data_IF_453720599189
#
_entry.id   IF_453720599189
#
_cell.length_a   1.000
_cell.length_b   1.000
_cell.length_c   1.000
_cell.angle_alpha   90.00
_cell.angle_beta   90.00
_cell.angle_gamma   90.00
#
_symmetry.space_group_name_H-M   'P 1'
#
loop_
_entity.id
_entity.type
_entity.pdbx_description
1 polymer ?
#
# COMPACT_ATOMS: atom_id res chain seq x y z
N UNK A 1 -8.98 -35.13 58.46
CA UNK A 1 -8.35 -33.56 57.82
C UNK A 1 -7.01 -33.68 57.27
N UNK A 2 -6.25 -35.00 58.05
CA UNK A 2 -4.68 -34.76 57.43
C UNK A 2 -4.72 -35.95 55.76
N UNK A 3 -5.36 -36.71 55.77
CA UNK A 3 -5.25 -37.28 54.61
C UNK A 3 -5.45 -36.27 53.35
N UNK A 4 -6.46 -35.48 53.65
CA UNK A 4 -6.46 -34.01 52.52
C UNK A 4 -5.61 -33.47 52.20
N UNK A 5 -4.84 -32.98 53.22
CA UNK A 5 -3.94 -32.13 52.91
C UNK A 5 -2.58 -33.00 52.75
N UNK A 6 -2.58 -34.18 52.96
CA UNK A 6 -1.35 -35.16 52.23
C UNK A 6 -1.34 -35.43 50.41
N UNK A 7 -2.93 -35.43 50.31
CA UNK A 7 -3.17 -35.33 48.79
C UNK A 7 -2.71 -33.81 48.35
N UNK A 8 -3.49 -32.60 48.75
CA UNK A 8 -3.17 -31.40 48.31
C UNK A 8 -1.93 -31.32 48.15
N UNK A 9 -0.32 -31.18 49.14
CA UNK A 9 0.85 -31.50 49.04
C UNK A 9 1.58 -32.23 47.42
N UNK A 10 1.08 -33.38 47.52
CA UNK A 10 1.17 -34.18 46.63
C UNK A 10 0.39 -33.51 45.43
N UNK A 11 -0.38 -33.31 45.48
CA UNK A 11 -0.79 -32.23 43.62
C UNK A 11 -0.19 -31.81 43.21
N UNK A 12 0.44 -30.52 44.54
CA UNK A 12 1.31 -29.92 44.22
C UNK A 12 2.57 -30.03 43.81
N UNK A 13 3.07 -30.81 44.03
CA UNK A 13 4.19 -31.58 43.78
C UNK A 13 4.43 -32.12 42.58
N UNK A 14 3.24 -32.57 42.31
CA UNK A 14 3.02 -33.49 41.00
C UNK A 14 3.11 -32.04 39.53
N UNK A 15 2.34 -30.99 40.46
CA UNK A 15 1.68 -29.99 39.46
C UNK A 15 3.34 -29.40 39.20
N UNK A 16 4.21 -28.91 40.63
CA UNK A 16 5.24 -28.70 40.35
C UNK A 16 6.74 -28.85 39.30
N UNK A 17 6.58 -30.32 39.66
CA UNK A 17 7.27 -31.54 38.88
C UNK A 17 6.78 -31.37 37.22
N UNK A 18 5.65 -30.99 36.79
CA UNK A 18 4.94 -30.90 35.47
C UNK A 18 5.32 -29.48 34.92
N UNK A 19 5.20 -28.71 35.43
CA UNK A 19 5.97 -26.89 35.36
C UNK A 19 7.16 -27.36 35.21
N UNK A 20 7.97 -28.00 36.03
CA UNK A 20 9.26 -28.08 36.11
C UNK A 20 9.99 -28.87 34.45
N UNK A 21 9.40 -30.08 34.02
CA UNK A 21 9.37 -30.48 33.12
C UNK A 21 8.85 -30.23 31.77
N UNK A 22 7.88 -29.39 31.61
CA UNK A 22 7.45 -28.15 30.79
C UNK A 22 8.19 -27.09 30.65
N UNK A 23 8.93 -26.69 31.47
CA UNK A 23 10.09 -25.62 31.60
C UNK A 23 11.15 -26.04 31.15
N UNK A 24 11.31 -27.28 31.18
CA UNK A 24 12.41 -28.06 31.16
C UNK A 24 12.46 -28.86 29.49
N UNK A 25 11.16 -28.91 28.82
CA UNK A 25 11.26 -29.47 27.56
C UNK A 25 11.39 -27.99 27.11
N UNK A 26 11.04 -26.52 27.38
CA UNK A 26 11.51 -25.31 26.88
C UNK A 26 12.77 -25.06 27.26
N UNK A 27 13.24 -25.13 28.15
CA UNK A 27 14.75 -25.00 28.75
C UNK A 27 15.94 -26.14 28.48
N UNK A 28 15.64 -27.18 28.34
CA UNK A 28 16.95 -28.04 28.45
C UNK A 28 16.92 -28.25 26.70
N UNK A 29 16.18 -27.76 25.65
CA UNK A 29 16.15 -27.56 24.54
C UNK A 29 17.62 -26.29 24.17
N UNK A 30 17.70 -25.21 24.68
CA UNK A 30 18.04 -24.10 24.76
C UNK A 30 19.57 -23.38 25.27
N UNK A 31 20.17 -24.15 25.72
CA UNK A 31 21.63 -23.68 26.38
C UNK A 31 22.89 -23.84 25.54
N UNK A 32 22.99 -24.81 24.64
CA UNK A 32 23.86 -25.22 23.85
C UNK A 32 24.06 -25.06 22.44
N UNK A 33 22.96 -24.46 21.83
CA UNK A 33 22.24 -24.29 20.60
C UNK A 33 21.61 -22.70 20.23
N UNK A 34 22.08 -22.17 21.77
CA UNK A 34 21.29 -20.56 21.97
C UNK A 34 21.70 -19.46 21.10
N UNK A 35 23.20 -19.44 21.02
CA UNK A 35 23.57 -18.13 20.17
C UNK A 35 23.07 -18.22 18.89
N UNK A 36 23.24 -19.23 18.16
CA UNK A 36 22.90 -19.71 16.87
C UNK A 36 21.52 -19.34 16.42
N UNK A 37 20.46 -19.89 17.37
CA UNK A 37 18.70 -19.97 17.60
C UNK A 37 18.41 -18.09 17.94
N UNK A 38 19.14 -17.45 18.89
CA UNK A 38 18.88 -16.17 19.03
C UNK A 38 19.29 -15.11 17.91
N UNK A 39 20.67 -15.77 17.25
CA UNK A 39 21.08 -15.04 16.32
C UNK A 39 20.18 -14.96 14.95
N UNK A 40 19.96 -16.15 14.87
CA UNK A 40 18.90 -16.27 13.41
C UNK A 40 17.50 -15.76 13.45
N UNK A 41 16.95 -15.56 14.50
CA UNK A 41 15.45 -14.95 15.30
C UNK A 41 15.77 -13.65 15.21
N UNK A 42 16.92 -13.13 15.91
CA UNK A 42 17.29 -11.38 15.55
C UNK A 42 17.89 -11.29 14.04
N UNK A 43 17.92 -12.06 13.00
CA UNK A 43 17.89 -11.70 11.69
C UNK A 43 16.74 -11.71 11.19
N UNK A 44 15.54 -12.68 11.81
CA UNK A 44 14.60 -12.31 10.95
C UNK A 44 13.52 -11.65 11.84
N UNK A 45 14.04 -10.95 12.77
CA UNK A 45 13.08 -9.98 13.30
C UNK A 45 13.39 -8.81 12.30
N UNK A 46 14.96 -8.71 12.08
CA UNK A 46 15.25 -7.40 11.62
C UNK A 46 14.77 -7.72 10.17
N UNK A 47 14.35 -8.52 9.55
CA UNK A 47 13.73 -8.86 7.99
C UNK A 47 12.74 -8.59 8.37
N UNK A 48 11.96 -8.57 8.94
CA UNK A 48 10.06 -8.55 9.45
C UNK A 48 10.38 -7.11 9.60
N UNK A 49 11.12 -6.45 10.51
CA UNK A 49 10.80 -4.50 10.64
C UNK A 49 11.22 -3.97 9.20
N UNK A 50 12.53 -4.60 8.55
CA UNK A 50 13.16 -4.05 7.27
C UNK A 50 11.55 -4.18 5.96
N UNK A 51 10.66 -5.05 6.09
CA UNK A 51 9.78 -5.32 4.77
C UNK A 51 8.39 -4.58 5.31
N UNK A 52 8.42 -4.75 6.79
CA UNK A 52 7.09 -3.81 7.66
C UNK A 52 7.46 -2.02 7.29
N UNK A 53 8.85 -1.55 7.35
CA UNK A 53 9.21 -0.20 7.09
C UNK A 53 9.11 0.24 5.37
N UNK A 54 9.63 -0.97 4.52
CA UNK A 54 9.71 -1.13 3.09
C UNK A 54 8.26 -0.68 2.34
N UNK A 55 7.52 -1.89 3.00
CA UNK A 55 6.05 -2.05 2.36
C UNK A 55 5.19 -0.79 3.02
N UNK A 56 5.52 -0.35 4.08
CA UNK A 56 4.94 1.13 4.55
C UNK A 56 5.06 2.11 3.60
N UNK A 57 6.62 2.27 2.93
CA UNK A 57 6.72 3.77 2.39
C UNK A 57 6.41 3.17 0.55
N UNK A 58 6.00 2.37 0.45
CA UNK A 58 5.79 1.72 -0.58
C UNK A 58 4.16 2.17 -1.27
N UNK A 59 3.54 1.47 -0.19
CA UNK A 59 2.35 2.19 0.18
C UNK A 59 1.70 3.57 -0.08
N UNK A 60 2.82 4.70 0.20
CA UNK A 60 2.53 5.72 0.16
C UNK A 60 2.90 5.75 -1.05
N UNK A 61 3.83 5.63 -1.43
CA UNK A 61 4.59 6.55 -2.77
C UNK A 61 3.53 5.71 -4.31
N UNK A 62 3.03 4.77 -3.83
CA UNK A 62 1.68 4.10 -4.88
C UNK A 62 0.54 4.78 -4.37
N UNK A 63 0.52 5.43 -3.41
CA UNK A 63 -0.82 6.59 -3.23
C UNK A 63 -0.53 7.82 -3.96
N UNK A 64 1.12 8.41 -4.22
CA UNK A 64 1.24 9.43 -4.85
C UNK A 64 1.38 9.86 -6.36
N UNK A 65 1.95 8.34 -6.71
CA UNK A 65 1.69 7.63 -8.17
C UNK A 65 0.24 8.20 -8.86
N UNK A 66 -0.58 7.42 -7.86
CA UNK A 66 -2.01 7.19 -8.12
C UNK A 66 -3.03 8.94 -7.97
N UNK A 67 -2.50 9.76 -7.19
CA UNK A 67 -3.24 10.75 -7.34
C UNK A 67 -2.02 12.18 -8.60
N UNK A 68 -1.23 11.35 -9.05
CA UNK A 68 -0.16 12.11 -9.82
C UNK A 68 -1.28 11.85 -11.57
N UNK A 69 -0.99 10.80 -11.46
CA UNK A 69 -1.89 10.39 -12.83
C UNK A 69 -3.74 10.86 -13.19
N UNK A 70 -4.46 10.34 -11.95
CA UNK A 70 -5.48 10.92 -11.22
C UNK A 70 -5.53 12.35 -11.72
N UNK A 71 -4.69 13.54 -10.94
CA UNK A 71 -4.34 14.53 -10.99
C UNK A 71 -4.58 14.71 -12.62
N UNK A 72 -3.31 14.50 -13.03
CA UNK A 72 -3.15 14.71 -14.56
C UNK A 72 -4.30 14.98 -15.81
N UNK A 73 -5.12 13.49 -15.54
CA UNK A 73 -6.12 12.52 -16.15
C UNK A 73 -7.67 13.88 -16.02
N UNK A 74 -8.15 14.58 -14.64
CA UNK A 74 -8.89 15.66 -14.29
C UNK A 74 -8.23 16.87 -15.02
N UNK A 75 -7.11 17.29 -14.86
CA UNK A 75 -6.66 18.55 -15.87
C UNK A 75 -6.75 18.70 -16.87
N UNK A 76 -6.16 17.61 -17.56
CA UNK A 76 -5.95 17.06 -18.66
C UNK A 76 -7.48 17.12 -19.36
N UNK A 77 -8.47 16.59 -18.25
CA UNK A 77 -9.78 16.62 -19.44
C UNK A 77 -10.52 18.25 -19.43
N UNK A 78 -10.41 18.80 -18.49
CA UNK A 78 -10.73 20.72 -18.52
C UNK A 78 -9.81 21.24 -19.62
N UNK A 79 -8.81 20.87 -19.81
CA UNK A 79 -8.05 21.39 -21.18
C UNK A 79 -8.58 20.78 -22.26
N UNK A 80 -8.85 19.48 -22.36
CA UNK A 80 -9.78 19.46 -23.36
C UNK A 80 -10.91 20.10 -23.89
N UNK A 81 -11.89 20.02 -22.93
CA UNK A 81 -12.80 20.90 -23.15
C UNK A 81 -12.83 22.46 -23.35
N UNK A 82 -11.89 23.16 -22.74
CA UNK A 82 -10.88 24.39 -23.10
C UNK A 82 -10.65 24.29 -24.80
N UNK A 83 -10.29 23.61 -24.97
CA UNK A 83 -9.64 23.77 -26.71
C UNK A 83 -10.52 23.38 -27.61
N UNK A 84 -12.00 22.28 -27.16
CA UNK A 84 -12.87 22.51 -28.17
C UNK A 84 -13.78 23.50 -28.26
N UNK A 85 -13.75 24.21 -27.04
CA UNK A 85 -14.19 25.17 -27.14
C UNK A 85 -13.55 26.23 -28.03
N UNK A 86 -12.42 26.89 -27.51
CA UNK A 86 -11.54 27.56 -28.78
C UNK A 86 -11.74 26.59 -30.11
N UNK A 87 -11.75 25.54 -30.68
CA UNK A 87 -12.27 25.13 -31.95
C UNK A 87 -13.56 25.45 -32.09
N UNK A 88 -14.46 25.71 -31.56
CA UNK A 88 -15.88 26.22 -31.78
C UNK A 88 -15.58 27.25 -32.32
N UNK A 89 -15.59 28.00 -31.53
CA UNK A 89 -15.31 29.46 -31.47
C UNK A 89 -14.69 30.09 -33.05
N UNK A 90 -13.25 29.40 -33.18
CA UNK A 90 -12.67 29.42 -34.45
C UNK A 90 -13.54 29.04 -35.81
N UNK A 91 -13.91 27.81 -35.81
CA UNK A 91 -14.92 27.28 -36.80
C UNK A 91 -16.15 28.99 -36.81
N UNK A 92 -16.65 28.91 -35.79
CA UNK A 92 -17.58 30.08 -36.41
C UNK A 92 -17.51 31.41 -36.48
N UNK A 93 -16.23 31.85 -36.03
CA UNK A 93 -15.59 33.24 -36.89
C UNK A 93 -15.16 32.86 -38.66
N UNK A 94 -14.87 31.70 -38.90
CA UNK A 94 -14.61 31.01 -40.06
C UNK A 94 -15.51 31.21 -40.94
N UNK A 95 -16.70 30.66 -40.22
CA UNK A 95 -18.08 30.65 -41.39
C UNK A 95 -18.71 31.62 -41.66
N UNK A 96 -18.76 32.79 -40.26
CA UNK A 96 -19.26 33.76 -40.34
C UNK A 96 -18.70 35.25 -40.97
N UNK A 97 -17.90 35.33 -40.92
CA UNK A 97 -16.50 36.86 -41.64
C UNK A 97 -16.18 36.78 -42.70
N UNK A 98 -17.41 36.11 -44.14
CA UNK A 98 -17.26 35.93 -45.26
C UNK A 98 -17.00 37.33 -45.98
N UNK A 99 -17.47 38.12 -45.23
CA UNK A 99 -18.20 39.98 -45.84
C UNK A 99 -16.66 40.85 -45.66
N UNK A 100 -15.61 40.54 -45.49
CA UNK A 100 -14.68 41.82 -45.81
C UNK A 100 -13.59 41.42 -46.31
N UNK A 101 -13.22 42.34 -47.28
CA UNK A 101 -11.98 41.84 -48.79
C UNK A 101 -11.11 40.73 -48.67
N UNK A 102 -10.84 40.19 -47.89
CA UNK A 102 -9.93 39.05 -47.25
C UNK A 102 -10.40 37.86 -46.38
N UNK A 103 -10.20 36.73 -47.77
CA UNK A 103 -10.60 35.25 -47.48
C UNK A 103 -9.65 34.90 -46.17
N UNK A 104 -9.00 35.19 -46.24
CA UNK A 104 -7.73 34.67 -45.66
C UNK A 104 -7.38 34.13 -44.56
N UNK A 105 -7.99 35.01 -43.15
CA UNK A 105 -8.40 34.92 -41.97
C UNK A 105 -9.27 33.90 -41.54
N UNK A 106 -10.51 33.84 -42.28
CA UNK A 106 -11.57 33.01 -42.70
C UNK A 106 -11.01 31.74 -43.05
N UNK A 107 -9.56 31.25 -43.50
CA UNK A 107 -9.58 29.99 -44.49
C UNK A 107 -8.56 29.96 -43.18
N UNK A 108 -7.83 30.55 -42.60
CA UNK A 108 -7.07 29.84 -41.40
C UNK A 108 -7.53 29.59 -39.92
N UNK A 109 -8.58 30.47 -40.11
CA UNK A 109 -9.61 30.28 -38.59
C UNK A 109 -9.95 28.90 -38.80
N UNK A 110 -10.70 28.31 -40.00
CA UNK A 110 -11.17 27.26 -40.63
C UNK A 110 -10.40 26.04 -40.45
N UNK A 111 -8.61 25.83 -41.11
CA UNK A 111 -7.94 25.32 -40.60
C UNK A 111 -7.47 24.94 -39.18
N UNK A 112 -7.50 25.86 -38.52
CA UNK A 112 -6.61 25.89 -37.19
C UNK A 112 -7.93 25.42 -36.35
N UNK A 113 -9.22 25.51 -36.68
CA UNK A 113 -10.31 24.76 -35.93
C UNK A 113 -10.34 23.21 -36.07
N UNK A 114 -10.17 22.78 -37.47
CA UNK A 114 -10.09 21.34 -38.18
C UNK A 114 -8.81 20.85 -36.84
N UNK A 115 -7.75 21.72 -36.81
CA UNK A 115 -6.59 20.99 -36.71
C UNK A 115 -6.98 20.79 -34.97
N UNK A 116 -7.72 21.79 -34.27
CA UNK A 116 -7.54 21.79 -33.09
C UNK A 116 -8.27 21.10 -32.32
N UNK A 117 -9.78 20.72 -32.97
CA UNK A 117 -10.70 19.58 -33.29
C UNK A 117 -10.00 18.10 -32.94
N UNK A 118 -9.44 18.20 -34.27
CA UNK A 118 -8.39 16.56 -34.41
C UNK A 118 -7.64 16.19 -33.02
N UNK A 119 -6.65 17.42 -32.47
CA UNK A 119 -5.85 17.22 -31.40
C UNK A 119 -6.86 17.18 -30.58
N UNK A 120 -7.77 17.72 -29.90
CA UNK A 120 -8.33 17.27 -28.43
C UNK A 120 -9.41 16.45 -28.43
N UNK A 121 -9.23 15.07 -30.00
CA UNK A 121 -9.63 14.07 -29.99
C UNK A 121 -8.59 13.60 -29.29
N UNK A 122 -8.06 13.25 -30.07
CA UNK A 122 -6.34 12.28 -29.53
C UNK A 122 -6.31 12.92 -28.20
N UNK A 123 -5.80 13.38 -27.39
CA UNK A 123 -5.98 13.84 -26.15
C UNK A 123 -6.60 13.56 -25.39
N UNK A 124 -8.36 13.46 -25.55
CA UNK A 124 -9.10 12.57 -24.88
C UNK A 124 -9.55 10.98 -25.34
N UNK A 125 -8.61 10.79 -26.39
CA UNK A 125 -8.53 9.35 -26.37
C UNK A 125 -7.27 8.98 -25.53
N UNK A 126 -6.43 9.52 -25.72
CA UNK A 126 -4.99 9.14 -24.53
C UNK A 126 -5.61 9.29 -22.83
N UNK A 127 -6.23 10.36 -22.54
CA UNK A 127 -6.93 10.98 -21.15
C UNK A 127 -7.99 8.98 -20.63
N UNK A 128 -8.44 8.96 -21.48
CA UNK A 128 -9.39 7.77 -21.58
C UNK A 128 -8.66 6.55 -21.32
N UNK A 129 -7.46 6.33 -22.52
CA UNK A 129 -6.86 5.20 -22.31
C UNK A 129 -5.56 5.46 -21.08
N UNK A 130 -5.27 6.06 -20.53
CA UNK A 130 -4.69 6.46 -19.09
C UNK A 130 -5.88 6.00 -17.99
N UNK A 131 -6.75 6.72 -17.96
CA UNK A 131 -7.79 6.13 -17.09
C UNK A 131 -8.16 5.01 -16.73
N UNK A 132 -8.14 4.07 -18.05
CA UNK A 132 -8.68 2.53 -18.13
C UNK A 132 -7.10 1.72 -17.74
N UNK A 133 -5.98 1.87 -18.47
CA UNK A 133 -4.84 1.17 -18.70
C UNK A 133 -3.59 1.30 -17.66
N UNK A 134 -4.02 2.70 -17.06
CA UNK A 134 -3.48 2.82 -16.02
C UNK A 134 -3.40 3.33 -14.36
N UNK A 135 -4.51 4.44 -14.57
CA UNK A 135 -5.03 4.56 -13.32
C UNK A 135 -5.98 3.80 -12.26
N UNK A 136 -6.60 3.17 -13.19
CA UNK A 136 -7.32 1.79 -13.12
C UNK A 136 -6.55 0.81 -12.18
N UNK A 137 -5.42 0.40 -12.64
CA UNK A 137 -4.66 -1.12 -11.73
C UNK A 137 -3.57 -0.59 -11.15
N UNK A 138 -3.25 0.87 -11.39
CA UNK A 138 -2.49 1.49 -9.80
C UNK A 138 -3.67 1.67 -8.98
N UNK A 139 -4.61 2.05 -8.93
CA UNK A 139 -5.64 2.03 -7.50
C UNK A 139 -5.88 1.14 -7.63
N UNK A 140 -6.20 -0.16 -8.20
CA UNK A 140 -6.58 -1.77 -7.42
C UNK A 140 -5.41 -2.12 -6.60
N UNK A 141 -3.91 -1.87 -7.24
CA UNK A 141 -2.57 -2.17 -6.57
C UNK A 141 -2.59 -1.58 -5.16
N UNK A 142 -2.93 -0.54 -5.34
CA UNK A 142 -2.98 0.83 -3.63
C UNK A 142 -3.73 -0.27 -2.58
N UNK A 143 -5.08 -0.59 -3.34
CA UNK A 143 -6.01 -1.02 -2.12
C UNK A 143 -5.84 -2.72 -2.32
N UNK A 144 -5.03 -3.17 -2.61
CA UNK A 144 -4.58 -4.79 -3.28
C UNK A 144 -4.35 -5.49 -1.69
N UNK A 145 -4.53 -6.46 -1.29
CA UNK A 145 -4.29 -7.46 0.11
C UNK A 145 -2.58 -7.81 0.06
N UNK A 146 -1.68 -7.33 -1.02
CA UNK A 146 -0.48 -7.60 -0.73
C UNK A 146 0.11 -7.24 0.43
N UNK A 147 0.31 -5.88 0.43
CA UNK A 147 0.93 -4.87 1.07
C UNK A 147 0.38 -4.59 2.41
N UNK A 148 -1.39 -4.82 2.41
CA UNK A 148 -1.60 -5.37 3.43
C UNK A 148 -1.17 -6.15 4.65
N UNK A 149 -1.48 -7.44 3.50
CA UNK A 149 -1.22 -8.85 4.49
C UNK A 149 0.24 -9.16 5.07
N UNK A 150 1.26 -8.49 4.31
CA UNK A 150 2.65 -8.27 4.56
C UNK A 150 2.74 -7.75 5.74
N UNK A 151 2.24 -6.33 6.21
CA UNK A 151 2.16 -5.56 7.41
C UNK A 151 1.48 -6.12 8.28
N UNK A 152 0.19 -6.94 8.33
CA UNK A 152 -0.51 -7.59 9.19
C UNK A 152 0.63 -8.78 9.85
N UNK A 153 1.40 -9.50 9.15
CA UNK A 153 2.22 -10.12 9.75
C UNK A 153 3.09 -9.85 10.40
N UNK A 154 3.73 -9.01 9.71
CA UNK A 154 4.78 -8.05 10.67
C UNK A 154 4.40 -7.71 12.52
N UNK A 155 3.45 -6.98 12.04
CA UNK A 155 2.69 -6.67 13.25
C UNK A 155 2.33 -7.95 14.48
N UNK A 156 1.75 -8.92 13.38
CA UNK A 156 1.42 -10.32 14.63
C UNK A 156 2.73 -10.90 14.84
N UNK A 157 2.94 -10.58 14.35
CA UNK A 157 4.72 -11.45 15.07
C UNK A 157 5.71 -10.63 15.91
N UNK A 158 5.63 -9.09 16.05
CA UNK A 158 6.18 -8.28 16.73
C UNK A 158 5.10 -8.37 18.62
N UNK A 159 4.03 -8.62 17.94
CA UNK A 159 2.85 -8.39 19.33
C UNK A 159 3.59 -9.92 19.71
N UNK A 160 3.30 -11.13 19.37
CA UNK A 160 3.18 -12.45 19.97
C UNK A 160 5.09 -12.41 20.63
N UNK A 161 6.04 -11.66 20.04
CA UNK A 161 7.36 -12.04 20.99
C UNK A 161 7.24 -10.61 21.71
N UNK A 162 6.37 -9.43 22.20
CA UNK A 162 6.44 -8.80 23.04
C UNK A 162 5.76 -9.41 24.21
N UNK A 163 4.49 -10.35 24.13
CA UNK A 163 4.19 -11.18 24.44
C UNK A 163 5.13 -12.44 25.51
N UNK A 164 6.00 -13.17 24.94
CA UNK A 164 6.93 -13.74 24.93
C UNK A 164 7.77 -13.34 25.78
N UNK A 165 8.31 -12.16 25.71
CA UNK A 165 9.13 -11.35 26.45
C UNK A 165 8.63 -10.83 27.81
N UNK A 166 7.56 -10.67 27.92
CA UNK A 166 7.07 -10.15 28.96
C UNK A 166 6.56 -11.69 29.93
N UNK A 167 5.95 -12.86 29.35
CA UNK A 167 6.04 -13.83 29.83
C UNK A 167 7.10 -14.43 30.75
N UNK A 168 8.20 -14.13 29.94
CA UNK A 168 10.10 -14.43 30.58
C UNK A 168 9.93 -13.52 31.63
N UNK A 169 9.82 -12.22 31.65
CA UNK A 169 9.77 -11.08 32.82
C UNK A 169 9.36 -11.60 34.17
N UNK A 170 8.34 -11.73 33.72
CA UNK A 170 7.05 -12.31 35.21
C UNK A 170 7.62 -13.90 35.30
N UNK A 171 8.22 -14.46 34.67
CA UNK A 171 8.39 -15.87 35.28
C UNK A 171 10.02 -15.82 36.17
N UNK A 172 10.93 -13.98 35.70
CA UNK A 172 11.99 -14.48 36.53
C UNK A 172 11.60 -13.40 38.01
N UNK A 173 10.38 -12.89 38.11
CA UNK A 173 10.04 -12.33 39.04
C UNK A 173 9.61 -13.08 40.38
N UNK A 174 9.46 -14.10 40.17
CA UNK A 174 8.38 -14.70 41.09
C UNK A 174 9.70 -15.77 41.87
#
# INVERSE_FOLDING_TARGET
MEAIRKQATRLREQVARQQQAVLKQFGAGGYGSDLVTDEAEMQQHHKLERLYISTRAAKHFQRDIVRGVEGYIVTGSKQVEIGTKLSEDSRKYGAENTCTSGTTLSKAALGFSRARAQMEKERGNLLKALGTQVAEPLRAMVMGAPLEDARHLAQRYDRMRQEAEAQVFSCFTV
#
